data_IF_747007593531
#
_entry.id   IF_747007593531
#
_cell.length_a   1.000
_cell.length_b   1.000
_cell.length_c   1.000
_cell.angle_alpha   90.00
_cell.angle_beta   90.00
_cell.angle_gamma   90.00
#
_symmetry.space_group_name_H-M   'P 1'
#
loop_
_entity.id
_entity.type
_entity.pdbx_description
1 polymer ?
#
# COMPACT_ATOMS: atom_id res chain seq x y z
N UNK A 1 15.07 4.86 1.18
CA UNK A 1 14.91 5.50 -0.03
C UNK A 1 13.24 5.56 -0.25
N UNK A 2 12.52 6.01 -0.12
CA UNK A 2 11.01 6.06 -0.56
C UNK A 2 10.58 5.87 -1.73
N UNK A 3 10.29 4.65 -2.39
CA UNK A 3 9.91 4.02 -3.73
C UNK A 3 9.02 4.88 -4.28
N UNK A 4 8.56 5.44 -5.15
CA UNK A 4 7.23 5.82 -5.56
C UNK A 4 7.18 5.35 -7.09
N UNK A 5 5.96 4.76 -7.53
CA UNK A 5 5.84 4.36 -9.04
C UNK A 5 4.19 4.90 -9.40
N UNK A 6 3.98 5.39 -10.15
CA UNK A 6 2.61 5.52 -11.26
C UNK A 6 2.50 4.39 -12.14
N UNK A 7 1.51 4.13 -11.77
CA UNK A 7 0.43 2.75 -12.32
C UNK A 7 -0.54 3.58 -13.25
N UNK A 8 -0.58 3.01 -14.96
CA UNK A 8 -1.07 3.63 -15.99
C UNK A 8 -2.87 2.59 -15.58
N UNK A 9 -3.69 3.57 -15.99
CA UNK A 9 -5.32 2.84 -15.71
C UNK A 9 -5.05 1.33 -16.52
N UNK A 10 -5.65 0.18 -15.76
CA UNK A 10 -6.06 -0.75 -16.29
C UNK A 10 -4.69 -1.43 -16.19
N UNK A 11 -3.50 -1.22 -15.69
CA UNK A 11 -2.18 -1.69 -15.78
C UNK A 11 -1.76 -2.30 -14.48
N UNK A 12 -0.79 -2.97 -14.16
CA UNK A 12 -0.47 -3.46 -13.03
C UNK A 12 1.23 -2.84 -13.43
N UNK A 13 2.13 -2.56 -11.69
CA UNK A 13 3.69 -2.67 -11.75
C UNK A 13 3.88 -3.27 -10.62
N UNK A 14 5.32 -4.17 -11.03
CA UNK A 14 5.88 -4.85 -9.92
C UNK A 14 6.94 -4.08 -9.23
N UNK A 15 6.79 -3.83 -8.09
CA UNK A 15 8.25 -3.42 -7.38
C UNK A 15 8.30 -4.13 -6.38
N UNK A 16 9.94 -4.21 -6.17
CA UNK A 16 10.66 -5.56 -4.81
C UNK A 16 10.49 -4.32 -3.79
N UNK A 17 10.32 -4.71 -2.77
CA UNK A 17 10.89 -4.61 -1.33
C UNK A 17 11.28 -5.58 -0.42
N UNK A 18 12.47 -5.13 -0.19
CA UNK A 18 13.39 -5.81 1.28
C UNK A 18 12.72 -5.87 2.63
N UNK A 19 12.53 -6.86 3.16
CA UNK A 19 11.99 -6.64 4.26
C UNK A 19 11.03 -5.79 4.92
N UNK A 20 9.84 -6.13 4.18
CA UNK A 20 8.44 -5.45 4.57
C UNK A 20 7.25 -6.60 5.72
N UNK A 21 7.76 -5.79 7.04
CA UNK A 21 6.69 -5.81 8.03
C UNK A 21 5.55 -6.80 7.99
N UNK A 22 5.18 -7.77 8.45
CA UNK A 22 3.70 -8.21 8.31
C UNK A 22 2.34 -7.52 8.08
N UNK A 23 2.28 -6.58 8.68
CA UNK A 23 1.64 -5.21 8.88
C UNK A 23 2.16 -4.38 8.24
N UNK A 24 2.04 -3.36 6.81
CA UNK A 24 2.56 -2.18 6.07
C UNK A 24 1.51 -1.68 5.66
N UNK A 25 1.86 -0.23 5.33
CA UNK A 25 0.98 1.26 4.62
C UNK A 25 1.47 1.21 3.02
N UNK A 26 0.54 1.53 2.09
CA UNK A 26 0.58 1.80 0.92
C UNK A 26 0.09 3.38 1.10
N UNK A 27 0.91 4.43 0.27
CA UNK A 27 0.28 5.73 0.00
C UNK A 27 0.12 5.77 -0.94
N UNK A 28 -0.99 6.86 -1.59
CA UNK A 28 -1.64 7.28 -2.81
C UNK A 28 -1.42 8.84 -2.67
N UNK A 29 -1.22 9.41 -4.08
CA UNK A 29 -1.87 10.92 -4.15
C UNK A 29 -3.23 10.60 -5.01
N UNK A 30 -3.88 11.25 -3.80
CA UNK A 30 -5.77 11.36 -4.62
C UNK A 30 -5.97 12.35 -5.77
N UNK A 31 -7.02 12.22 -6.31
CA UNK A 31 -6.99 13.43 -7.16
C UNK A 31 -7.22 14.99 -6.73
N UNK A 32 -7.18 15.07 -5.64
CA UNK A 32 -7.39 16.29 -5.38
C UNK A 32 -5.85 16.82 -4.42
N UNK A 33 -4.72 15.77 -5.08
CA UNK A 33 -3.30 15.85 -4.32
C UNK A 33 -2.85 15.63 -2.96
N UNK A 34 -4.13 15.38 -2.32
CA UNK A 34 -4.01 14.46 -0.75
C UNK A 34 -3.29 13.32 -0.87
N UNK A 35 -2.87 12.96 -0.01
CA UNK A 35 -1.86 11.83 0.60
C UNK A 35 -2.78 10.78 1.36
N UNK A 36 -3.31 9.76 0.81
CA UNK A 36 -4.67 8.49 1.05
C UNK A 36 -3.57 7.55 1.73
N UNK A 37 -4.24 6.40 2.25
CA UNK A 37 -3.54 5.04 2.84
C UNK A 37 -4.49 3.91 2.57
N UNK A 38 -3.73 2.83 2.27
CA UNK A 38 -4.26 1.32 2.47
C UNK A 38 -3.41 1.22 3.27
N UNK A 39 -4.20 0.49 4.74
CA UNK A 39 -3.51 -0.63 5.64
C UNK A 39 -3.19 -2.26 5.11
N UNK A 40 -2.39 -2.82 4.68
CA UNK A 40 -2.59 -4.07 4.29
C UNK A 40 -1.64 -5.00 5.54
N UNK A 41 -1.85 -6.37 6.01
CA UNK A 41 -2.21 -7.01 6.90
C UNK A 41 -1.59 -8.23 6.12
N UNK A 42 -0.57 -9.26 6.02
CA UNK A 42 -0.40 -9.92 5.26
C UNK A 42 0.48 -11.30 6.61
N UNK A 43 -0.54 -11.76 7.30
CA UNK A 43 0.01 -12.42 8.41
C UNK A 43 0.93 -13.51 7.74
N UNK A 44 1.97 -14.27 8.30
CA UNK A 44 2.94 -15.22 8.03
C UNK A 44 2.08 -16.39 8.52
N UNK A 45 0.91 -16.78 8.60
CA UNK A 45 0.64 -18.13 8.92
C UNK A 45 -0.22 -18.56 7.80
N UNK A 46 -0.92 -17.60 6.91
CA UNK A 46 -1.60 -17.85 6.03
C UNK A 46 -1.24 -17.16 4.83
N UNK A 47 -0.78 -16.61 4.67
CA UNK A 47 0.10 -15.86 2.97
C UNK A 47 -1.42 -15.40 2.11
N UNK A 48 -2.60 -14.77 3.37
CA UNK A 48 -3.36 -13.74 2.20
C UNK A 48 -3.44 -13.24 2.77
N UNK A 49 -3.10 -11.36 2.43
CA UNK A 49 -3.24 -10.29 3.08
C UNK A 49 -5.13 -9.93 2.74
N UNK A 50 -5.13 -9.43 4.18
CA UNK A 50 -6.29 -8.54 4.13
C UNK A 50 -5.84 -6.91 4.16
N UNK A 51 -6.77 -6.07 2.83
CA UNK A 51 -6.41 -4.93 2.46
C UNK A 51 -7.60 -4.15 3.54
N UNK A 52 -7.44 -2.70 4.06
CA UNK A 52 -8.49 -1.90 4.09
C UNK A 52 -8.06 -0.34 4.52
N UNK A 53 -8.83 0.22 4.13
CA UNK A 53 -8.72 2.11 3.99
C UNK A 53 -8.15 2.40 5.53
N UNK A 54 -6.68 2.51 5.81
CA UNK A 54 -6.45 3.08 6.93
C UNK A 54 -7.19 4.04 7.68
N UNK A 55 -7.76 4.51 8.67
CA UNK A 55 -8.50 5.23 8.89
C UNK A 55 -7.51 6.42 9.74
N UNK A 56 -7.07 7.39 9.26
CA UNK A 56 -6.47 8.77 10.05
C UNK A 56 -7.81 9.24 10.25
N UNK A 57 -8.33 9.14 11.51
CA UNK A 57 -8.94 10.00 12.00
C UNK A 57 -8.61 10.42 13.46
N UNK A 58 -7.59 10.98 13.45
CA UNK A 58 -7.39 12.32 14.18
C UNK A 58 -6.24 13.07 13.77
#
# INVERSE_FOLDING_TARGET
QTQSLMVTPFSYTNTQFKNVPSTFQVGYINYFGGLSFYEINCPVVNNICNISVANRDQ
#
